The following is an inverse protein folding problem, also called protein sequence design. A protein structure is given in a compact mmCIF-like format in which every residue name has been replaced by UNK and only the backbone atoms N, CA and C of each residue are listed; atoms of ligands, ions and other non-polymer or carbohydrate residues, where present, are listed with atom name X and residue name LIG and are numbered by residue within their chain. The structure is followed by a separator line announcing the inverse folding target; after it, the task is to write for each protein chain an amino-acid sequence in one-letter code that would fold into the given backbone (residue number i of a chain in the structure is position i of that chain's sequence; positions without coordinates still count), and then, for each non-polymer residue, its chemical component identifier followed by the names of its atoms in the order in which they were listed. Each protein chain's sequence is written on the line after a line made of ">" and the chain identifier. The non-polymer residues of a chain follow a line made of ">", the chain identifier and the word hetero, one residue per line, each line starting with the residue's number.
data_IF_194022376623
#
_entry.id   IF_194022376623
#
_cell.length_a   1.000
_cell.length_b   1.000
_cell.length_c   1.000
_cell.angle_alpha   90.00
_cell.angle_beta   90.00
_cell.angle_gamma   90.00
#
_symmetry.space_group_name_H-M   'P 1'
#
loop_
_entity.id
_entity.type
_entity.pdbx_description
1 polymer ?
#
# COMPACT_ATOMS: atom_id res chain seq x y z
N UNK A 1 27.24 53.04 -0.48
CA UNK A 1 26.35 51.28 0.74
C UNK A 1 27.47 50.14 -0.01
N UNK A 2 28.67 49.86 0.60
CA UNK A 2 29.31 49.02 0.29
C UNK A 2 29.02 47.96 -1.06
N UNK A 3 29.29 47.81 -1.86
CA UNK A 3 28.46 46.70 -3.22
C UNK A 3 28.85 44.97 -2.54
N UNK A 4 30.29 45.29 -1.14
CA UNK A 4 30.17 43.57 -0.75
C UNK A 4 29.28 43.24 0.42
N UNK A 5 28.77 44.30 1.01
CA UNK A 5 28.01 43.53 1.94
C UNK A 5 26.39 43.26 1.74
N UNK A 6 25.94 43.72 -0.08
CA UNK A 6 24.83 43.07 0.14
C UNK A 6 24.84 41.56 -0.71
N UNK A 7 25.99 41.29 -1.34
CA UNK A 7 26.71 40.08 -2.35
C UNK A 7 26.54 39.36 -1.20
N UNK A 8 27.69 39.31 0.07
CA UNK A 8 27.38 38.40 1.27
C UNK A 8 26.31 38.00 2.10
N UNK A 9 25.13 38.84 1.88
CA UNK A 9 23.69 38.55 2.28
C UNK A 9 23.08 37.79 1.22
N UNK A 10 23.30 37.87 -0.05
CA UNK A 10 22.93 37.45 -1.39
C UNK A 10 23.46 36.13 -1.00
N UNK A 11 24.38 35.80 -0.93
CA UNK A 11 25.16 34.23 -0.69
C UNK A 11 24.67 33.24 0.32
N UNK A 12 24.89 34.08 1.77
CA UNK A 12 24.22 33.73 2.73
C UNK A 12 23.08 33.19 3.18
N UNK A 13 22.15 34.10 2.31
CA UNK A 13 20.66 33.60 2.00
C UNK A 13 20.68 32.20 1.17
N UNK A 14 21.12 32.34 -0.26
CA UNK A 14 21.13 31.01 -0.96
C UNK A 14 21.43 29.77 -0.54
N UNK A 15 22.46 29.79 0.42
CA UNK A 15 23.26 28.48 0.99
C UNK A 15 22.52 28.49 2.02
N UNK A 16 21.45 28.91 2.86
CA UNK A 16 20.77 28.66 3.63
C UNK A 16 19.05 28.28 2.94
N UNK A 17 19.06 29.06 1.80
CA UNK A 17 17.94 27.75 0.94
C UNK A 17 18.40 26.40 0.47
N UNK A 18 19.91 26.30 -0.40
CA UNK A 18 19.88 25.30 -0.61
C UNK A 18 20.17 24.00 0.29
N UNK A 19 20.67 24.51 1.49
CA UNK A 19 20.35 23.52 3.04
C UNK A 19 18.56 22.77 2.80
N UNK A 20 18.27 24.09 3.10
CA UNK A 20 16.58 24.15 3.36
C UNK A 20 15.80 23.19 2.70
N UNK A 21 16.34 22.83 1.34
CA UNK A 21 15.52 22.41 0.34
C UNK A 21 16.34 21.17 -0.04
N UNK A 22 17.88 20.60 0.39
CA UNK A 22 18.08 19.51 0.69
C UNK A 22 17.42 18.54 1.66
N UNK A 23 17.68 18.99 2.90
CA UNK A 23 16.59 18.68 3.74
C UNK A 23 15.24 18.46 3.68
N UNK A 24 14.64 19.26 3.03
CA UNK A 24 13.36 18.74 2.42
C UNK A 24 12.81 17.81 1.47
N UNK A 25 13.93 17.63 0.03
CA UNK A 25 14.29 16.45 -0.62
C UNK A 25 14.20 14.99 0.22
N UNK A 26 15.77 15.08 1.16
CA UNK A 26 15.44 14.01 2.08
C UNK A 26 14.60 13.46 2.87
N UNK A 27 14.03 14.69 3.97
CA UNK A 27 12.52 14.06 4.47
C UNK A 27 11.72 13.44 3.22
N UNK A 28 11.16 13.97 2.21
CA UNK A 28 10.13 13.60 1.48
C UNK A 28 10.48 12.30 0.57
N UNK A 29 11.91 11.93 0.46
CA UNK A 29 12.85 10.54 0.27
C UNK A 29 12.36 9.81 1.11
N UNK A 30 12.50 10.31 2.22
CA UNK A 30 12.41 8.79 3.39
C UNK A 30 11.08 8.79 3.88
N UNK A 31 9.99 10.07 3.59
CA UNK A 31 8.55 9.68 3.98
C UNK A 31 8.05 8.83 2.97
N UNK A 32 8.47 8.99 1.45
CA UNK A 32 7.93 7.84 0.39
C UNK A 32 8.55 7.03 0.88
N UNK A 33 9.66 6.13 0.94
CA UNK A 33 10.65 5.25 1.25
C UNK A 33 9.43 4.33 2.31
N UNK A 34 9.06 4.96 3.71
CA UNK A 34 7.95 4.61 4.60
C UNK A 34 7.25 4.20 4.18
N UNK A 35 6.27 5.37 3.34
CA UNK A 35 4.84 4.70 2.46
C UNK A 35 4.86 3.37 1.78
N UNK A 36 5.97 3.37 0.90
CA UNK A 36 6.48 1.98 -0.01
C UNK A 36 6.97 0.36 0.69
N UNK A 37 7.42 1.00 2.01
CA UNK A 37 6.98 -0.48 2.96
C UNK A 37 6.16 -1.03 3.55
N UNK A 38 5.16 0.12 4.22
CA UNK A 38 4.12 -0.04 4.71
C UNK A 38 3.00 -0.58 3.09
N UNK A 39 2.93 -0.60 1.95
CA UNK A 39 2.37 -0.55 1.09
C UNK A 39 2.80 -2.42 0.32
N UNK A 40 4.22 -2.57 0.58
CA UNK A 40 4.95 -3.87 0.33
C UNK A 40 4.52 -4.68 1.22
N UNK A 41 4.02 -4.66 2.56
CA UNK A 41 3.79 -5.55 3.68
C UNK A 41 2.45 -5.31 3.20
N UNK A 42 1.69 -5.12 3.47
CA UNK A 42 -0.02 -5.39 2.70
C UNK A 42 -0.07 -5.96 1.21
N UNK A 43 0.46 -5.50 0.70
CA UNK A 43 0.23 -6.40 -1.05
C UNK A 43 0.97 -8.06 -0.36
N UNK A 44 1.98 -8.18 0.38
CA UNK A 44 2.80 -9.24 0.40
C UNK A 44 1.73 -10.48 1.31
N UNK A 45 0.73 -9.54 2.57
CA UNK A 45 -0.23 -10.58 3.37
C UNK A 45 -1.63 -10.42 2.62
N UNK A 46 -1.96 -9.66 1.53
CA UNK A 46 -3.12 -10.20 0.96
C UNK A 46 -3.05 -11.35 0.31
N UNK A 47 -1.94 -12.14 -0.52
CA UNK A 47 -1.34 -13.09 -1.33
C UNK A 47 -1.05 -13.98 -0.08
N UNK A 48 -1.39 -14.04 1.04
CA UNK A 48 -0.62 -15.54 1.79
C UNK A 48 -1.78 -16.63 1.41
N UNK A 49 -1.21 -17.51 2.04
CA UNK A 49 -1.90 -18.57 1.73
C UNK A 49 -2.86 -19.34 3.37
N UNK A 50 -2.50 -18.67 4.04
CA UNK A 50 -3.37 -18.60 5.37
C UNK A 50 -4.68 -17.30 4.63
N UNK A 51 -5.95 -17.87 4.89
CA UNK A 51 -7.28 -16.91 4.91
C UNK A 51 -7.36 -16.07 5.83
N UNK A 52 -6.85 -16.38 7.12
CA UNK A 52 -6.66 -15.58 8.28
C UNK A 52 -5.85 -13.85 7.89
N UNK A 53 -4.81 -14.30 7.29
CA UNK A 53 -3.70 -13.46 7.06
C UNK A 53 -4.03 -12.70 6.32
N UNK A 54 -4.52 -13.34 5.00
CA UNK A 54 -4.81 -12.88 4.10
C UNK A 54 -6.11 -11.72 4.31
N UNK A 55 -7.13 -12.40 5.06
CA UNK A 55 -8.49 -11.04 5.36
C UNK A 55 -7.51 -9.92 6.25
N UNK A 56 -6.69 -10.45 7.02
CA UNK A 56 -6.04 -9.65 7.76
C UNK A 56 -5.33 -7.99 6.85
N UNK A 57 -4.41 -9.24 5.83
CA UNK A 57 -3.52 -8.26 5.13
C UNK A 57 -4.51 -7.01 3.81
N UNK A 58 -5.90 -7.61 3.68
CA UNK A 58 -7.30 -6.95 3.35
C UNK A 58 -8.07 -6.16 3.58
N UNK A 59 -7.51 -6.24 5.68
CA UNK A 59 -8.17 -5.15 6.06
C UNK A 59 -7.10 -3.92 6.19
N UNK A 60 -5.89 -4.04 6.37
CA UNK A 60 -5.44 -3.05 6.71
C UNK A 60 -4.69 -2.60 5.68
N UNK A 61 -4.57 -3.26 4.39
CA UNK A 61 -4.94 -2.61 2.95
C UNK A 61 -5.84 -1.82 3.41
N UNK A 62 -6.97 -1.92 3.20
CA UNK A 62 -8.51 -0.50 3.08
C UNK A 62 -7.92 0.70 4.08
N UNK A 63 -7.41 0.25 4.93
CA UNK A 63 -6.47 1.16 5.75
C UNK A 63 -5.48 2.19 4.99
N UNK A 64 -4.87 1.61 4.57
CA UNK A 64 -3.20 2.23 4.09
C UNK A 64 -4.25 3.21 2.86
N UNK A 65 -4.67 2.20 2.28
CA UNK A 65 -5.22 3.26 0.68
C UNK A 65 -5.98 4.39 1.20
N UNK A 66 -6.59 4.41 2.59
CA UNK A 66 -7.71 6.09 2.56
C UNK A 66 -6.43 6.75 3.00
N UNK A 67 -5.21 6.93 3.67
CA UNK A 67 -4.38 6.99 4.51
C UNK A 67 -3.87 8.27 3.41
N UNK A 68 -3.69 9.40 4.17
CA UNK A 68 -3.59 10.92 3.87
C UNK A 68 -1.90 10.62 3.62
N UNK A 69 -0.93 9.73 3.98
CA UNK A 69 0.24 9.62 3.45
C UNK A 69 0.62 8.81 2.56
N UNK A 70 -0.29 8.26 1.73
CA UNK A 70 0.02 7.53 0.29
C UNK A 70 -0.16 8.77 -1.03
N UNK A 71 0.68 8.61 -1.78
CA UNK A 71 0.23 9.83 -3.05
C UNK A 71 -0.67 9.22 -3.75
N UNK A 72 -1.58 10.45 -4.35
CA UNK A 72 -2.35 9.94 -5.28
C UNK A 72 -2.20 8.64 -6.53
N UNK A 73 -0.89 8.71 -7.48
CA UNK A 73 -0.48 7.48 -7.99
C UNK A 73 -0.17 6.15 -7.44
N UNK A 74 0.34 6.24 -5.92
CA UNK A 74 0.31 4.71 -4.96
C UNK A 74 -1.34 4.56 -4.96
N UNK A 75 -2.12 5.55 -4.57
CA UNK A 75 -3.60 5.05 -4.30
C UNK A 75 -4.06 4.58 -5.48
N UNK A 76 -4.05 4.77 -6.89
CA UNK A 76 -4.59 4.19 -8.31
C UNK A 76 -4.04 3.04 -8.18
N UNK A 77 -2.58 2.81 -8.08
CA UNK A 77 -2.23 1.56 -8.13
C UNK A 77 -2.88 0.25 -7.04
N UNK A 78 -3.43 0.48 -6.03
CA UNK A 78 -3.68 0.07 -4.86
C UNK A 78 -5.17 -0.06 -5.49
N UNK A 79 -5.66 0.76 -5.66
CA UNK A 79 -7.05 0.61 -6.38
C UNK A 79 -7.02 -0.21 -7.01
N UNK A 80 -6.09 -0.63 -8.26
CA UNK A 80 -6.36 -1.45 -9.72
C UNK A 80 -5.43 -2.82 -9.17
N UNK A 81 -5.34 -3.02 -8.30
CA UNK A 81 -4.62 -4.32 -7.72
C UNK A 81 -5.86 -4.65 -6.88
N UNK A 82 -6.69 -4.11 -5.98
CA UNK A 82 -8.13 -4.39 -5.18
C UNK A 82 -9.54 -4.47 -6.65
N UNK A 83 -9.03 -4.00 -7.36
CA UNK A 83 -10.03 -4.41 -8.49
C UNK A 83 -10.14 -5.73 -9.53
N UNK A 84 -8.48 -5.53 -9.26
CA UNK A 84 -8.31 -7.14 -10.08
C UNK A 84 -8.55 -8.48 -9.58
N UNK A 85 -8.18 -8.20 -7.77
CA UNK A 85 -8.48 -9.43 -6.72
C UNK A 85 -10.27 -9.15 -7.21
N UNK A 86 -10.82 -8.47 -6.67
CA UNK A 86 -12.32 -8.19 -7.04
C UNK A 86 -13.15 -9.23 -8.30
N UNK A 87 -12.38 -9.05 -9.12
CA UNK A 87 -12.63 -9.55 -10.63
C UNK A 87 -12.36 -11.00 -10.54
N UNK A 88 -11.02 -11.68 -9.84
CA UNK A 88 -11.12 -12.74 -9.37
C UNK A 88 -11.89 -13.44 -8.48
N UNK A 89 -11.61 -13.30 -7.47
CA UNK A 89 -12.57 -13.61 -6.65
C UNK A 89 -14.33 -14.22 -7.16
N UNK A 90 -14.54 -13.73 -7.95
CA UNK A 90 -15.96 -13.28 -8.71
C UNK A 90 -16.13 -14.48 -9.71
N UNK A 91 -15.19 -14.44 -10.52
CA UNK A 91 -14.67 -15.30 -11.58
C UNK A 91 -14.36 -17.20 -11.12
N UNK A 92 -14.00 -17.30 -9.86
CA UNK A 92 -13.90 -18.31 -9.10
C UNK A 92 -15.02 -18.72 -8.90
N UNK A 93 -15.57 -20.46 -9.55
CA UNK A 93 -16.41 -20.75 -8.79
C UNK A 93 -16.51 -20.94 -7.51
N UNK A 94 -17.25 -20.93 -6.48
CA UNK A 94 -17.76 -21.42 -5.57
C UNK A 94 -17.80 -23.35 -5.32
N UNK A 95 -16.95 -23.61 -5.01
CA UNK A 95 -16.74 -24.85 -4.59
C UNK A 95 -17.55 -25.51 -3.50
N UNK A 96 -18.64 -25.01 -3.69
CA UNK A 96 -19.75 -25.66 -2.67
C UNK A 96 -19.11 -27.25 -2.50
N UNK A 97 -18.24 -27.78 -1.49
CA UNK A 97 -18.34 -29.03 -0.90
C UNK A 97 -19.44 -29.69 -0.51
N UNK A 98 -20.23 -29.78 -1.86
CA UNK A 98 -21.62 -31.07 -1.88
C UNK A 98 -21.12 -32.51 -1.00
N UNK A 99 -21.30 -31.76 0.40
CA UNK A 99 -21.34 -33.06 1.35
C UNK A 99 -22.49 -34.14 0.64
N UNK A 100 -22.28 -35.15 -0.72
CA UNK A 100 -22.56 -36.38 -0.47
C UNK A 100 -22.83 -36.95 0.72
N UNK A 101 -24.18 -36.64 1.06
CA UNK A 101 -24.33 -37.79 1.94
C UNK A 101 -24.38 -39.19 2.17
N UNK A 102 -23.62 -39.76 2.76
CA UNK A 102 -23.53 -41.26 2.91
C UNK A 102 -24.87 -41.75 2.36
N UNK A 103 -25.02 -42.60 1.98
CA UNK A 103 -26.56 -43.18 1.48
C UNK A 103 -26.51 -44.38 2.09
N UNK A 104 -26.99 -44.34 3.55
CA UNK A 104 -27.23 -45.82 4.35
C UNK A 104 -28.32 -46.37 3.13
N UNK A 105 -26.90 -47.47 3.13
CA UNK A 105 -27.88 -48.84 2.13
C UNK A 105 -27.94 -49.47 3.06
N UNK A 106 -29.62 -49.13 3.72
CA UNK A 106 -30.19 -50.29 4.66
C UNK A 106 -30.55 -51.63 4.05
N UNK A 107 -30.16 -52.74 4.28
CA UNK A 107 -30.63 -53.72 3.69
C UNK A 107 -31.87 -54.33 3.55
N UNK A 108 -32.53 -54.68 2.82
CA UNK A 108 -34.04 -55.46 2.59
C UNK A 108 -33.69 -56.73 2.43
N UNK A 109 -33.66 -57.82 3.23
CA UNK A 109 -34.15 -59.08 3.46
C UNK A 109 -33.98 -60.22 2.57
#
# INVERSE_FOLDING_TARGET
>A
MPAQAWVTLVVGVLAVVGVALTIRQRTVADKRAQAWQRIAWCLDHTVSDSDDEAELGWDVFATVTDSPLITSAERKVLLAVAGRSARRALAQPHETEDTDGESEQEDPR
#
